data_IF_556749321885
#
_entry.id   IF_556749321885
#
_cell.length_a   1.000
_cell.length_b   1.000
_cell.length_c   1.000
_cell.angle_alpha   90.00
_cell.angle_beta   90.00
_cell.angle_gamma   90.00
#
_symmetry.space_group_name_H-M   'P 1'
#
loop_
_entity.id
_entity.type
_entity.pdbx_description
1 polymer ?
#
# COMPACT_ATOMS: atom_id res chain seq x y z
N UNK A 1 -1.65 0.07 10.41
CA UNK A 1 -2.51 1.29 10.55
C UNK A 1 -4.08 0.73 11.51
N UNK A 2 -4.65 1.41 11.83
CA UNK A 2 -5.90 1.18 12.78
C UNK A 2 -6.69 1.06 11.51
N UNK A 3 -7.59 -0.01 11.41
CA UNK A 3 -8.56 -0.53 10.75
C UNK A 3 -9.52 0.78 10.44
N UNK A 4 -9.66 1.49 11.14
CA UNK A 4 -10.96 2.51 11.00
C UNK A 4 -9.87 3.87 10.00
N UNK A 5 -9.07 3.97 9.93
CA UNK A 5 -8.09 5.07 9.56
C UNK A 5 -7.82 4.48 7.97
N UNK A 6 -7.87 3.10 8.21
CA UNK A 6 -8.20 2.37 6.72
C UNK A 6 -9.23 2.74 5.96
N UNK A 7 -10.31 2.34 6.47
CA UNK A 7 -11.82 2.56 6.23
C UNK A 7 -11.70 3.84 5.21
N UNK A 8 -11.78 4.95 6.30
CA UNK A 8 -11.82 6.23 5.85
C UNK A 8 -10.65 6.43 4.38
N UNK A 9 -9.88 5.91 4.34
CA UNK A 9 -8.85 6.13 3.62
C UNK A 9 -9.13 5.62 2.44
N UNK A 10 -10.12 4.42 2.48
CA UNK A 10 -10.48 3.51 0.89
C UNK A 10 -11.69 4.35 0.83
N UNK A 11 -12.45 5.25 1.48
CA UNK A 11 -13.94 5.83 1.04
C UNK A 11 -13.57 7.43 0.84
N UNK A 12 -12.09 7.99 0.97
CA UNK A 12 -11.83 8.95 0.90
C UNK A 12 -10.66 9.48 -0.15
N UNK A 13 -10.02 8.28 -0.61
CA UNK A 13 -9.39 8.66 -1.50
C UNK A 13 -9.48 7.77 -2.70
N UNK A 14 -9.52 8.35 -4.06
CA UNK A 14 -9.27 7.88 -5.37
C UNK A 14 -8.34 7.87 -5.94
N UNK A 15 -8.07 6.11 -5.96
CA UNK A 15 -7.16 5.48 -5.92
C UNK A 15 -7.06 4.24 -5.12
N UNK A 16 -5.57 3.10 -5.24
CA UNK A 16 -5.82 2.03 -5.04
C UNK A 16 -5.46 2.16 -3.32
N UNK A 17 -5.68 1.71 -2.47
CA UNK A 17 -5.59 1.56 -1.07
C UNK A 17 -4.95 -0.01 -0.70
N UNK A 18 -4.02 0.29 -0.98
CA UNK A 18 -3.05 -1.62 -0.30
C UNK A 18 -3.14 -0.83 1.26
N UNK A 19 -3.16 -2.00 1.78
CA UNK A 19 -2.91 -1.89 3.26
C UNK A 19 -3.00 -2.95 4.30
N UNK A 20 -1.99 -3.01 5.32
CA UNK A 20 -2.06 -4.05 6.25
C UNK A 20 -1.94 -3.60 8.23
N UNK A 21 -3.39 -3.90 8.54
CA UNK A 21 -3.42 -3.40 9.77
C UNK A 21 -2.49 -3.90 10.88
N UNK A 22 -2.66 -3.06 11.92
CA UNK A 22 -1.47 -3.37 13.23
C UNK A 22 -1.10 -4.95 13.85
N UNK A 23 -2.64 -5.37 13.81
CA UNK A 23 -2.90 -6.69 14.19
C UNK A 23 -2.12 -7.81 13.53
N UNK A 24 -1.95 -7.44 11.85
CA UNK A 24 -1.21 -9.01 11.15
C UNK A 24 0.30 -8.95 11.71
N UNK A 25 1.10 -9.91 11.75
CA UNK A 25 2.40 -10.01 11.72
C UNK A 25 3.26 -9.39 10.94
N UNK A 26 4.30 -9.10 11.48
CA UNK A 26 4.95 -8.54 10.53
C UNK A 26 5.60 -9.03 8.86
N UNK A 27 5.84 -10.05 8.80
CA UNK A 27 5.85 -11.01 7.71
C UNK A 27 4.83 -10.85 6.42
N UNK A 28 3.34 -10.19 6.95
CA UNK A 28 2.68 -9.92 6.28
C UNK A 28 2.80 -8.75 5.43
N UNK A 29 3.69 -7.81 6.77
CA UNK A 29 3.26 -6.04 6.10
C UNK A 29 4.79 -6.51 5.04
N UNK A 30 5.66 -7.07 5.50
CA UNK A 30 7.17 -7.77 4.72
C UNK A 30 6.43 -7.57 3.09
N UNK A 31 5.64 -8.41 3.04
CA UNK A 31 5.10 -9.55 1.88
C UNK A 31 4.19 -8.42 0.65
N UNK A 32 3.32 -7.89 1.78
CA UNK A 32 2.32 -6.78 0.84
C UNK A 32 3.22 -5.55 0.51
N UNK A 33 4.47 -5.47 0.91
CA UNK A 33 4.90 -4.50 0.62
C UNK A 33 6.03 -4.50 -0.80
N UNK A 34 6.25 -5.68 -0.80
CA UNK A 34 6.85 -6.13 -1.76
C UNK A 34 6.68 -6.18 -3.23
N UNK A 35 5.22 -7.18 -2.78
CA UNK A 35 4.04 -7.37 -3.84
C UNK A 35 3.92 -5.77 -4.32
N UNK A 36 3.58 -4.68 -3.68
CA UNK A 36 3.16 -3.81 -4.35
C UNK A 36 4.20 -3.03 -4.75
N UNK A 37 5.50 -2.90 -3.91
CA UNK A 37 6.52 -2.69 -5.42
C UNK A 37 6.79 -3.32 -6.71
N UNK A 38 6.67 -4.30 -7.04
CA UNK A 38 7.01 -5.40 -7.88
C UNK A 38 5.86 -4.70 -8.55
N UNK A 39 4.80 -4.81 -8.73
CA UNK A 39 3.62 -3.86 -9.29
C UNK A 39 4.02 -2.55 -9.78
N UNK A 40 4.27 -1.74 -8.92
CA UNK A 40 4.73 -0.17 -9.16
C UNK A 40 6.08 -0.75 -10.29
N UNK A 41 7.09 -1.50 -10.01
CA UNK A 41 7.99 -1.32 -11.28
C UNK A 41 7.33 -1.89 -12.19
N UNK A 42 6.19 -2.73 -12.36
CA UNK A 42 6.00 -2.85 -13.45
C UNK A 42 5.07 -2.15 -14.53
N UNK A 43 4.28 -1.15 -13.56
CA UNK A 43 3.39 0.20 -14.44
C UNK A 43 4.87 1.10 -15.16
N UNK A 44 5.73 1.44 -14.12
CA UNK A 44 7.06 2.27 -14.59
C UNK A 44 7.72 1.44 -16.00
N UNK A 45 7.55 0.52 -15.98
CA UNK A 45 8.67 -0.29 -17.41
C UNK A 45 7.50 -0.25 -18.65
N UNK A 46 6.10 -0.06 -18.47
CA UNK A 46 4.96 -0.19 -19.14
C UNK A 46 5.06 1.76 -19.70
N UNK A 47 5.22 2.06 -18.81
CA UNK A 47 5.70 3.83 -19.29
C UNK A 47 4.24 4.84 -18.31
N UNK A 48 4.14 3.85 -17.85
CA UNK A 48 2.95 4.54 -16.11
C UNK A 48 3.76 5.54 -15.37
N UNK A 49 3.62 6.74 -15.33
CA UNK A 49 4.07 7.62 -13.97
C UNK A 49 3.37 7.04 -13.01
N UNK A 50 3.93 6.61 -11.43
CA UNK A 50 3.25 5.79 -10.19
C UNK A 50 4.08 6.59 -9.40
N UNK A 51 3.05 6.92 -8.40
CA UNK A 51 3.35 7.76 -7.16
C UNK A 51 2.73 6.90 -5.99
N UNK A 52 3.41 6.77 -4.97
CA UNK A 52 3.49 5.81 -3.54
C UNK A 52 3.44 6.66 -2.36
N UNK A 53 2.31 7.18 -1.96
CA UNK A 53 2.00 7.24 -0.30
C UNK A 53 2.53 6.25 0.69
N UNK A 54 3.40 6.39 1.35
CA UNK A 54 3.52 4.83 2.47
C UNK A 54 3.26 5.84 3.39
N UNK A 55 2.39 5.49 4.68
CA UNK A 55 2.21 6.04 5.94
C UNK A 55 2.08 4.25 6.76
N UNK A 56 2.88 4.12 7.65
CA UNK A 56 4.52 4.56 7.97
C UNK A 56 5.31 3.48 7.74
N UNK A 57 6.50 4.61 7.51
CA UNK A 57 7.71 3.78 7.30
C UNK A 57 8.23 3.27 8.51
N UNK A 58 7.97 3.96 9.66
CA UNK A 58 8.55 3.22 11.05
C UNK A 58 7.51 2.41 12.03
#
# INVERSE_FOLDING_TARGET
ERPEEVTEMQRTVDGEVVYSTFDQHATNHIHVTELVLDRCKRLVELGTDVVVLLDSIT
#
